data_IF_215986786191
#
_entry.id   IF_215986786191
#
_cell.length_a   1.000
_cell.length_b   1.000
_cell.length_c   1.000
_cell.angle_alpha   90.00
_cell.angle_beta   90.00
_cell.angle_gamma   90.00
#
_symmetry.space_group_name_H-M   'P 1'
#
loop_
_entity.id
_entity.type
_entity.pdbx_description
1 polymer ?
#
# COMPACT_ATOMS: atom_id res chain seq x y z
N UNK A 1 -11.02 -4.85 -15.47
CA UNK A 1 -10.18 -3.81 -15.59
C UNK A 1 -10.89 -2.53 -15.84
N UNK A 2 -10.99 -1.62 -15.10
CA UNK A 2 -11.65 0.14 -15.50
C UNK A 2 -10.04 1.03 -15.54
N UNK A 3 -10.70 2.19 -16.36
CA UNK A 3 -9.59 3.25 -16.29
C UNK A 3 -10.26 4.51 -16.02
N UNK A 4 -10.39 5.40 -15.49
CA UNK A 4 -10.29 6.80 -15.39
C UNK A 4 -9.44 7.65 -16.49
N UNK A 5 -10.23 8.46 -17.34
CA UNK A 5 -9.16 9.70 -17.66
C UNK A 5 -9.16 10.84 -16.85
N UNK A 6 -8.11 11.19 -15.94
CA UNK A 6 -7.56 12.17 -15.17
C UNK A 6 -8.06 13.53 -16.00
N UNK A 7 -8.44 14.53 -15.20
CA UNK A 7 -8.40 16.29 -16.11
C UNK A 7 -6.79 16.48 -16.41
N UNK A 8 -5.69 16.08 -15.93
CA UNK A 8 -4.23 16.44 -17.10
C UNK A 8 -4.22 15.39 -17.73
N UNK A 9 -4.76 14.55 -18.31
CA UNK A 9 -4.87 13.56 -19.65
C UNK A 9 -4.24 12.45 -19.10
N UNK A 10 -3.43 11.99 -17.79
CA UNK A 10 -3.07 10.57 -17.36
C UNK A 10 -4.51 9.78 -17.46
N UNK A 11 -4.52 8.78 -17.85
CA UNK A 11 -4.96 7.38 -17.02
C UNK A 11 -4.59 6.87 -15.59
N UNK A 12 -5.69 6.78 -15.03
CA UNK A 12 -5.67 5.95 -13.61
C UNK A 12 -6.86 5.12 -13.80
N UNK A 13 -5.68 3.84 -13.63
CA UNK A 13 -6.59 2.47 -13.60
C UNK A 13 -6.87 1.54 -12.13
N UNK A 14 -8.28 1.05 -12.40
CA UNK A 14 -8.47 0.53 -10.84
C UNK A 14 -9.12 -0.31 -11.25
N UNK A 15 -9.47 -1.29 -10.13
CA UNK A 15 -10.99 -2.49 -9.87
C UNK A 15 -11.49 -2.31 -8.79
N UNK A 16 -12.67 -3.12 -8.63
CA UNK A 16 -13.66 -3.12 -7.75
C UNK A 16 -14.05 -4.58 -7.41
N UNK A 17 -13.86 -4.76 -6.40
CA UNK A 17 -14.74 -6.13 -5.36
C UNK A 17 -15.35 -5.98 -4.26
N UNK A 18 -15.66 -7.48 -4.25
CA UNK A 18 -16.89 -6.85 -3.00
C UNK A 18 -18.18 -6.76 -3.47
N UNK A 19 -18.50 -6.05 -2.48
CA UNK A 19 -20.33 -6.35 -2.26
C UNK A 19 -20.21 -4.81 -3.18
N UNK A 20 -21.38 -4.53 -4.35
CA UNK A 20 -21.22 -3.58 -5.02
C UNK A 20 -22.28 -2.19 -4.24
N UNK A 21 -22.88 -2.71 -3.15
CA UNK A 21 -23.55 -1.01 -2.73
C UNK A 21 -23.02 -1.39 -0.81
N UNK A 22 -21.72 -2.28 -0.98
CA UNK A 22 -21.29 -2.19 0.45
C UNK A 22 -20.27 -1.00 0.61
N UNK A 23 -19.87 -1.11 2.10
CA UNK A 23 -19.07 0.23 2.73
C UNK A 23 -18.12 1.09 1.83
N UNK A 24 -17.90 1.75 0.83
CA UNK A 24 -16.24 2.12 0.04
C UNK A 24 -15.37 2.05 1.03
N UNK A 25 -14.39 1.42 0.26
CA UNK A 25 -12.80 1.43 0.93
C UNK A 25 -11.91 1.54 -0.44
N UNK A 26 -10.53 2.66 -0.42
CA UNK A 26 -9.74 3.21 -1.59
C UNK A 26 -8.80 1.68 -0.83
N UNK A 27 -7.84 1.14 -1.49
CA UNK A 27 -6.99 0.52 -1.44
C UNK A 27 -5.85 0.96 -1.88
N UNK A 28 -4.76 0.92 -1.17
CA UNK A 28 -3.33 1.27 -1.43
C UNK A 28 -2.42 0.65 -1.24
N UNK A 29 -2.10 -0.22 -2.49
CA UNK A 29 -1.45 -0.99 -2.58
C UNK A 29 0.39 -1.29 -2.80
N UNK A 30 1.08 -2.05 -1.76
CA UNK A 30 2.35 -2.30 -1.18
C UNK A 30 3.31 -2.04 -1.93
N UNK A 31 4.92 -1.62 -1.92
CA UNK A 31 5.55 -1.01 -3.01
C UNK A 31 5.93 -2.46 -3.55
N UNK A 32 5.94 -1.69 -5.00
CA UNK A 32 6.17 -2.89 -5.98
C UNK A 32 5.23 -4.06 -5.89
N UNK A 33 3.94 -3.39 -5.77
CA UNK A 33 2.51 -4.12 -5.80
C UNK A 33 1.85 -2.92 -7.07
N UNK A 34 0.53 -3.96 -7.20
CA UNK A 34 -0.62 -3.11 -7.93
C UNK A 34 -1.61 -3.09 -7.69
N UNK A 35 -2.58 -2.78 -8.08
CA UNK A 35 -4.22 -2.68 -8.18
C UNK A 35 -4.73 -4.16 -7.49
N UNK A 36 -3.83 -5.59 -8.16
CA UNK A 36 -4.29 -7.02 -7.90
C UNK A 36 -3.52 -7.31 -6.50
N UNK A 37 -3.02 -6.58 -5.63
CA UNK A 37 -2.43 -6.60 -4.43
C UNK A 37 -4.31 -6.90 -3.52
N UNK A 38 -5.01 -7.51 -3.58
CA UNK A 38 -5.97 -7.73 -2.59
C UNK A 38 -6.07 -9.48 -2.00
N UNK A 39 -6.69 -10.17 -1.33
CA UNK A 39 -7.25 -11.61 -0.98
C UNK A 39 -7.86 -12.26 -2.66
N UNK A 40 -7.53 -13.08 -2.38
CA UNK A 40 -8.10 -13.45 -4.05
C UNK A 40 -9.34 -14.60 -3.62
N UNK A 41 -9.77 -14.84 -2.87
CA UNK A 41 -11.06 -15.07 -2.04
C UNK A 41 -11.96 -13.55 -2.28
N UNK A 42 -12.93 -13.44 -2.88
CA UNK A 42 -14.05 -12.13 -3.20
C UNK A 42 -14.77 -12.63 -2.35
N UNK A 43 -15.21 -13.77 -2.12
CA UNK A 43 -15.90 -13.76 -1.04
C UNK A 43 -15.90 -13.16 0.58
N UNK A 44 -14.79 -12.94 1.07
CA UNK A 44 -14.64 -12.58 2.44
C UNK A 44 -14.77 -10.95 2.54
N UNK A 45 -14.53 -10.40 0.98
CA UNK A 45 -14.35 -8.96 1.10
C UNK A 45 -16.08 -8.70 0.72
N UNK A 46 -17.13 -9.40 0.20
CA UNK A 46 -18.65 -9.77 -0.15
C UNK A 46 -19.53 -9.75 1.52
N UNK A 47 -18.70 -11.06 2.15
CA UNK A 47 -19.19 -10.90 3.32
C UNK A 47 -18.82 -9.73 4.77
N UNK A 48 -17.81 -9.51 4.14
CA UNK A 48 -17.40 -8.12 5.14
C UNK A 48 -18.40 -6.93 5.14
N UNK A 49 -19.26 -6.77 3.86
CA UNK A 49 -20.24 -5.87 3.37
C UNK A 49 -19.08 -4.66 2.66
N UNK A 50 -17.73 -5.03 2.30
CA UNK A 50 -17.28 -3.61 1.75
C UNK A 50 -17.37 -3.46 0.10
N UNK A 51 -16.60 -2.72 -0.50
CA UNK A 51 -17.08 -2.26 -1.95
C UNK A 51 -15.59 -2.11 -1.68
N UNK A 52 -14.55 -2.47 -2.32
CA UNK A 52 -13.02 -2.72 -2.53
C UNK A 52 -12.47 -2.34 -3.78
N UNK A 53 -12.35 -0.95 -3.37
CA UNK A 53 -11.61 0.03 -4.72
C UNK A 53 -9.85 -0.10 -4.88
N UNK A 54 -9.64 -1.04 -5.64
CA UNK A 54 -8.23 -0.93 -5.50
C UNK A 54 -7.52 -0.53 -6.62
N UNK A 55 -6.63 0.41 -6.53
CA UNK A 55 -5.68 1.45 -7.66
C UNK A 55 -4.80 1.12 -8.28
N UNK A 56 -4.03 1.05 -9.04
CA UNK A 56 -2.60 1.25 -9.67
C UNK A 56 -2.54 2.61 -9.48
N UNK A 57 -1.38 2.85 -8.65
CA UNK A 57 -0.71 4.18 -8.34
C UNK A 57 0.07 4.59 -9.84
N UNK A 58 0.44 5.86 -10.02
CA UNK A 58 1.28 6.41 -11.19
C UNK A 58 2.44 5.36 -11.52
N UNK A 59 2.41 5.28 -12.72
CA UNK A 59 3.36 4.56 -13.08
C UNK A 59 3.45 2.94 -13.11
N UNK A 60 2.72 2.64 -12.09
CA UNK A 60 2.25 1.34 -11.60
C UNK A 60 1.15 0.73 -12.71
N UNK A 61 1.19 -0.82 -12.95
CA UNK A 61 -0.35 -1.16 -13.68
C UNK A 61 0.01 -0.60 -15.25
N UNK A 62 -1.49 -0.63 -15.53
CA UNK A 62 -2.29 0.86 -16.36
C UNK A 62 -1.64 1.91 -16.26
N UNK A 63 -1.81 2.73 -14.98
CA UNK A 63 -1.33 3.69 -14.54
C UNK A 63 -0.67 4.24 -15.30
N UNK A 64 -0.63 5.78 -15.87
CA UNK A 64 0.32 6.54 -16.41
C UNK A 64 1.03 6.57 -15.23
N UNK A 65 2.26 7.18 -15.91
CA UNK A 65 3.33 7.91 -15.12
C UNK A 65 3.43 9.54 -14.34
N UNK A 66 3.88 9.55 -13.53
CA UNK A 66 3.96 10.62 -13.33
C UNK A 66 5.04 10.94 -12.30
N UNK A 67 5.97 11.42 -13.36
CA UNK A 67 7.37 12.07 -12.91
C UNK A 67 7.51 13.01 -11.57
N UNK A 68 8.08 13.04 -10.42
CA UNK A 68 8.50 13.70 -9.49
C UNK A 68 7.60 14.58 -8.91
N UNK A 69 6.13 13.30 -9.00
CA UNK A 69 5.24 13.23 -7.77
C UNK A 69 5.51 13.16 -6.31
N UNK A 70 4.83 13.74 -5.41
CA UNK A 70 4.88 12.99 -4.17
C UNK A 70 3.43 12.77 -3.57
N UNK A 71 3.45 11.82 -2.26
CA UNK A 71 2.58 11.28 -1.46
C UNK A 71 1.06 12.78 -2.06
N UNK A 72 1.12 13.82 -1.79
CA UNK A 72 0.19 14.95 -2.02
C UNK A 72 -0.43 15.13 -3.27
N UNK A 73 0.47 15.02 -4.32
CA UNK A 73 0.03 14.87 -5.74
C UNK A 73 -0.71 13.68 -6.37
N UNK A 74 -1.24 12.86 -5.18
CA UNK A 74 -1.72 11.40 -5.81
C UNK A 74 -3.36 11.92 -5.07
N UNK A 75 -3.30 12.49 -3.90
CA UNK A 75 -4.58 12.88 -3.21
C UNK A 75 -5.88 13.60 -4.24
N UNK A 76 -5.20 14.38 -5.43
CA UNK A 76 -6.24 14.75 -6.49
C UNK A 76 -6.72 13.59 -7.50
N UNK A 77 -6.03 12.65 -7.64
CA UNK A 77 -6.01 11.45 -8.33
C UNK A 77 -7.36 10.48 -8.00
N UNK A 78 -7.38 10.34 -6.49
CA UNK A 78 -8.29 9.60 -5.94
C UNK A 78 -9.40 10.12 -5.80
N UNK A 79 -9.81 11.61 -5.72
CA UNK A 79 -10.84 12.64 -5.46
C UNK A 79 -11.55 12.55 -6.51
N UNK A 80 -11.19 12.60 -8.03
CA UNK A 80 -11.77 12.73 -9.03
C UNK A 80 -11.98 10.95 -9.19
N UNK A 81 -11.59 10.16 -9.15
CA UNK A 81 -11.70 8.43 -8.80
C UNK A 81 -12.94 8.36 -7.78
N UNK A 82 -13.03 8.94 -7.01
CA UNK A 82 -14.44 9.11 -5.46
C UNK A 82 -15.79 9.37 -6.29
N UNK A 83 -15.42 10.54 -6.82
CA UNK A 83 -16.00 11.69 -7.97
C UNK A 83 -16.74 11.00 -8.85
N UNK A 84 -16.24 10.67 -9.52
CA UNK A 84 -16.89 8.96 -10.56
C UNK A 84 -17.42 8.45 -10.56
N UNK A 85 -17.20 7.65 -9.42
CA UNK A 85 -17.63 6.81 -8.75
C UNK A 85 -18.88 6.80 -8.25
N UNK A 86 -19.35 8.63 -7.64
CA UNK A 86 -20.04 8.95 -6.51
C UNK A 86 -20.20 8.46 -5.46
N UNK A 87 -19.22 8.12 -4.73
CA UNK A 87 -18.84 7.92 -3.59
C UNK A 87 -18.50 9.07 -2.88
N UNK A 88 -19.34 9.54 -1.78
CA UNK A 88 -18.93 10.93 -0.93
C UNK A 88 -18.34 10.86 -0.24
N UNK A 89 -18.02 9.44 0.63
CA UNK A 89 -17.43 9.30 2.12
C UNK A 89 -16.83 7.65 1.80
N UNK A 90 -15.81 7.61 2.61
CA UNK A 90 -15.03 6.16 1.91
C UNK A 90 -14.02 5.76 3.38
N UNK A 91 -13.99 4.89 3.53
CA UNK A 91 -12.75 4.49 3.84
C UNK A 91 -11.60 4.13 3.06
N UNK A 92 -10.21 4.12 4.04
CA UNK A 92 -8.89 4.11 3.18
C UNK A 92 -8.35 2.53 3.78
N UNK A 93 -7.69 1.79 2.69
CA UNK A 93 -7.23 0.49 3.26
C UNK A 93 -5.51 1.03 3.00
N UNK A 94 -4.32 0.49 3.91
CA UNK A 94 -3.24 0.47 2.98
C UNK A 94 -2.39 -0.74 3.74
N UNK A 95 -1.51 -1.46 2.25
CA UNK A 95 -0.58 -2.39 3.52
C UNK A 95 0.79 -1.92 2.76
N UNK A 96 1.98 -1.85 3.59
CA UNK A 96 3.29 -1.58 3.90
C UNK A 96 3.50 0.05 3.04
N UNK A 97 4.27 0.47 1.58
CA UNK A 97 4.44 1.22 0.99
C UNK A 97 3.64 2.06 0.54
N UNK A 98 2.56 1.30 0.66
CA UNK A 98 0.83 1.84 0.49
C UNK A 98 0.61 3.55 1.56
N UNK A 99 0.94 3.22 2.79
CA UNK A 99 0.64 3.94 4.59
C UNK A 99 1.00 5.42 3.91
N UNK A 100 1.87 5.83 3.86
CA UNK A 100 2.04 7.08 3.50
C UNK A 100 0.96 7.82 2.32
N UNK A 101 0.69 7.08 1.24
CA UNK A 101 -0.46 7.69 0.25
C UNK A 101 -2.08 7.42 1.20
N UNK A 102 -2.40 6.93 1.55
CA UNK A 102 -3.44 6.26 2.73
C UNK A 102 -3.71 7.55 3.61
N UNK A 103 -2.47 8.04 4.39
CA UNK A 103 -2.55 9.32 5.26
C UNK A 103 -2.40 10.47 4.27
N UNK A 104 -1.47 10.38 3.35
CA UNK A 104 -2.17 11.40 2.50
C UNK A 104 -3.14 12.03 2.14
N UNK A 105 -4.04 11.29 1.48
CA UNK A 105 -5.28 11.07 1.23
C UNK A 105 -6.49 11.80 2.46
N UNK A 106 -6.33 10.92 3.76
CA UNK A 106 -6.60 11.32 4.68
C UNK A 106 -6.59 12.41 5.44
N UNK A 107 -5.30 13.47 5.12
CA UNK A 107 -4.74 14.70 5.54
C UNK A 107 -5.73 15.68 4.62
N UNK A 108 -6.02 15.05 3.31
CA UNK A 108 -6.46 16.30 2.46
C UNK A 108 -7.73 16.24 2.12
N UNK A 109 -8.93 14.83 2.63
CA UNK A 109 -9.88 14.38 2.40
C UNK A 109 -10.71 14.68 3.62
N UNK A 110 -10.11 15.14 4.62
CA UNK A 110 -10.40 15.19 5.96
C UNK A 110 -12.37 14.85 6.14
N UNK A 111 -12.40 15.51 5.05
CA UNK A 111 -14.62 16.00 4.73
C UNK A 111 -14.90 14.33 4.51
N UNK A 112 -14.12 13.57 3.91
CA UNK A 112 -14.71 12.52 2.87
C UNK A 112 -13.84 11.00 3.07
N UNK A 113 -13.01 11.23 4.37
CA UNK A 113 -12.22 9.75 5.10
C UNK A 113 -12.99 9.82 6.25
N UNK A 114 -13.70 8.68 6.66
CA UNK A 114 -14.29 8.11 7.63
C UNK A 114 -13.33 7.43 8.66
N UNK A 115 -12.65 6.75 7.79
CA UNK A 115 -11.22 5.89 8.94
C UNK A 115 -10.10 5.19 7.84
N UNK A 116 -9.10 5.55 8.68
CA UNK A 116 -8.10 4.83 7.91
C UNK A 116 -7.11 3.47 8.78
N UNK A 117 -6.85 2.14 8.19
CA UNK A 117 -6.46 0.81 8.01
C UNK A 117 -5.09 0.95 7.83
N UNK A 118 -4.22 0.92 8.74
CA UNK A 118 -2.77 0.53 7.88
C UNK A 118 -2.30 -0.91 8.67
N UNK A 119 -1.61 -1.77 7.43
CA UNK A 119 -1.44 -2.71 7.58
C UNK A 119 0.25 -2.79 7.34
N UNK A 120 0.91 -3.35 8.39
CA UNK A 120 2.20 -3.27 8.42
C UNK A 120 3.10 -2.21 7.79
N UNK A 121 2.22 -0.73 8.12
CA UNK A 121 2.81 0.31 7.56
C UNK A 121 4.35 0.98 7.93
N UNK A 122 4.80 1.19 6.50
CA UNK A 122 5.76 2.25 6.72
C UNK A 122 5.42 3.28 7.21
N UNK A 123 6.22 4.39 7.87
CA UNK A 123 6.08 5.50 9.02
C UNK A 123 7.03 6.66 8.18
N UNK A 124 7.46 7.53 8.86
CA UNK A 124 8.23 8.39 8.19
C UNK A 124 9.62 8.45 8.63
N UNK A 125 10.17 8.54 6.91
CA UNK A 125 11.74 7.91 6.82
C UNK A 125 12.72 9.46 7.69
N UNK A 126 12.74 10.46 7.22
CA UNK A 126 12.92 12.07 7.78
C UNK A 126 13.26 12.14 9.31
N UNK A 127 12.85 11.12 9.98
CA UNK A 127 12.58 11.10 11.25
C UNK A 127 14.25 10.34 12.12
N UNK A 128 14.81 10.86 13.32
CA UNK A 128 15.57 9.69 14.36
C UNK A 128 15.41 8.57 14.37
N UNK A 129 16.21 7.73 13.91
CA UNK A 129 16.09 5.61 14.32
C UNK A 129 15.07 5.67 12.84
N UNK A 130 14.64 5.84 12.16
CA UNK A 130 13.62 5.52 11.39
C UNK A 130 14.42 3.94 10.53
N UNK A 131 15.51 4.25 10.20
CA UNK A 131 16.39 3.28 9.84
C UNK A 131 16.72 1.92 10.72
N UNK A 132 16.49 1.92 11.50
CA UNK A 132 16.29 0.95 12.93
C UNK A 132 15.44 0.20 12.99
N UNK A 133 14.66 0.32 12.34
CA UNK A 133 12.89 0.00 12.47
C UNK A 133 12.92 -0.51 10.95
N UNK A 134 13.55 -0.94 10.17
CA UNK A 134 13.62 -2.16 8.76
C UNK A 134 15.05 -2.59 8.18
N UNK A 135 14.38 -3.34 7.47
CA UNK A 135 15.79 -4.58 6.94
C UNK A 135 16.36 -3.76 6.50
N UNK A 136 17.91 -4.07 6.32
CA UNK A 136 18.76 -2.92 5.76
C UNK A 136 18.96 -2.58 4.55
N UNK A 137 18.42 -3.35 3.37
CA UNK A 137 18.39 -3.25 2.16
C UNK A 137 17.53 -1.91 1.83
N UNK A 138 16.19 -1.70 2.57
CA UNK A 138 15.46 -0.61 2.56
C UNK A 138 16.28 0.57 3.52
N UNK A 139 16.84 0.56 4.20
CA UNK A 139 17.66 1.73 4.97
C UNK A 139 19.01 1.95 4.17
N UNK A 140 19.31 1.34 3.12
CA UNK A 140 20.33 1.60 2.05
C UNK A 140 19.44 2.67 1.31
N UNK A 141 18.69 1.68 0.41
CA UNK A 141 17.83 2.58 -0.48
C UNK A 141 17.54 4.48 0.08
N UNK A 142 17.22 4.50 1.10
CA UNK A 142 16.43 5.87 2.45
C UNK A 142 18.00 6.43 2.17
N UNK A 143 18.77 6.02 2.83
CA UNK A 143 20.25 6.86 2.84
C UNK A 143 20.84 7.48 1.52
N UNK A 144 20.90 6.42 0.43
CA UNK A 144 21.58 6.73 -0.68
C UNK A 144 20.16 7.43 -2.22
N UNK A 145 19.00 7.86 -1.32
CA UNK A 145 18.00 7.67 -2.00
C UNK A 145 18.32 9.23 -2.81
N UNK A 146 18.78 10.21 -2.32
CA UNK A 146 19.67 11.32 -3.36
C UNK A 146 20.29 10.82 -4.34
N UNK A 147 20.92 9.85 -4.27
CA UNK A 147 21.35 9.06 -5.68
C UNK A 147 20.23 9.13 -6.67
N UNK A 148 19.85 9.49 -7.46
CA UNK A 148 18.69 10.01 -8.25
C UNK A 148 19.25 8.91 -9.86
N UNK A 149 20.23 8.96 -9.92
CA UNK A 149 20.75 8.13 -10.82
C UNK A 149 20.86 6.69 -10.26
N UNK A 150 21.12 6.20 -9.45
CA UNK A 150 21.14 4.78 -9.11
C UNK A 150 19.78 4.50 -8.20
N UNK A 151 18.98 5.33 -8.54
CA UNK A 151 17.54 4.40 -7.74
C UNK A 151 17.12 4.49 -9.38
N UNK A 152 17.42 4.94 -10.20
CA UNK A 152 16.80 4.90 -11.63
C UNK A 152 17.38 3.36 -11.86
N UNK A 153 18.69 3.28 -12.10
CA UNK A 153 19.16 2.02 -12.43
C UNK A 153 18.62 0.65 -11.75
N UNK A 154 18.97 0.50 -10.20
CA UNK A 154 18.33 -0.40 -9.51
C UNK A 154 17.12 -0.23 -9.75
N UNK A 155 15.87 0.19 -10.46
CA UNK A 155 14.69 0.26 -10.73
C UNK A 155 14.73 -0.30 -11.77
N UNK A 156 15.45 -0.12 -12.76
CA UNK A 156 15.15 -0.87 -14.05
C UNK A 156 15.56 -2.27 -14.11
N UNK A 157 16.93 -2.46 -12.60
CA UNK A 157 17.08 -3.94 -12.38
C UNK A 157 15.60 -5.01 -11.97
N UNK A 158 15.33 -3.74 -10.67
CA UNK A 158 14.41 -5.05 -10.71
C UNK A 158 13.00 -4.81 -11.29
N UNK A 159 12.51 -3.91 -12.53
CA UNK A 159 11.88 -4.52 -13.32
C UNK A 159 12.35 -5.14 -14.34
N UNK A 160 13.50 -5.09 -14.47
CA UNK A 160 14.39 -6.44 -15.59
C UNK A 160 13.91 -7.72 -15.30
N UNK A 161 13.72 -7.87 -13.99
CA UNK A 161 13.94 -9.50 -13.18
C UNK A 161 12.59 -9.71 -13.07
N UNK A 162 12.06 -9.04 -12.92
CA UNK A 162 10.05 -9.52 -12.29
C UNK A 162 9.98 -9.73 -13.87
N UNK A 163 10.42 -9.08 -15.17
CA UNK A 163 9.59 -9.09 -16.50
C UNK A 163 10.12 -9.96 -16.86
N UNK A 164 11.09 -10.75 -16.72
CA UNK A 164 12.28 -11.68 -17.35
C UNK A 164 11.32 -12.92 -16.45
N UNK A 165 11.48 -13.41 -15.39
CA UNK A 165 11.13 -14.63 -14.91
C UNK A 165 10.15 -14.16 -13.14
N UNK A 166 8.86 -13.85 -13.47
CA UNK A 166 7.94 -13.52 -12.07
C UNK A 166 8.30 -14.66 -10.92
N UNK A 167 8.58 -15.77 -11.25
CA UNK A 167 8.20 -16.80 -10.56
C UNK A 167 9.67 -16.94 -9.52
N UNK A 168 10.45 -16.69 -10.42
CA UNK A 168 12.19 -16.65 -9.46
C UNK A 168 12.02 -15.34 -8.95
N UNK A 169 11.73 -14.17 -9.81
CA UNK A 169 11.55 -12.90 -9.11
C UNK A 169 10.97 -12.77 -7.44
N UNK A 170 9.64 -13.73 -7.49
CA UNK A 170 8.79 -13.83 -6.14
C UNK A 170 9.39 -15.21 -5.19
N UNK A 171 9.83 -15.82 -5.55
CA UNK A 171 11.07 -16.78 -4.94
C UNK A 171 12.35 -15.98 -4.01
N UNK A 172 12.71 -15.30 -4.78
CA UNK A 172 13.67 -14.51 -4.25
C UNK A 172 13.83 -13.58 -3.23
N UNK A 173 12.48 -12.89 -3.31
CA UNK A 173 11.55 -12.29 -2.18
C UNK A 173 11.76 -12.77 -0.98
N UNK A 174 10.50 -13.98 -1.46
CA UNK A 174 9.81 -14.86 -0.15
C UNK A 174 11.34 -15.32 0.72
N UNK A 175 12.39 -15.82 -0.27
CA UNK A 175 13.97 -16.32 0.52
C UNK A 175 14.58 -15.68 1.67
N UNK A 176 14.50 -14.36 1.74
CA UNK A 176 14.37 -13.39 2.97
C UNK A 176 13.24 -13.08 3.72
N UNK A 177 12.35 -13.60 3.27
CA UNK A 177 10.87 -13.48 4.48
C UNK A 177 11.00 -14.48 5.58
N UNK A 178 10.20 -13.59 6.96
CA UNK A 178 9.92 -15.01 7.84
C UNK A 178 9.45 -15.94 7.08
N UNK A 179 9.29 -16.67 8.24
CA UNK A 179 9.11 -18.14 8.20
C UNK A 179 7.44 -17.86 8.09
N UNK A 180 6.17 -16.93 9.10
CA UNK A 180 5.05 -17.23 8.58
C UNK A 180 4.56 -16.05 6.94
N UNK A 181 5.23 -15.54 6.48
CA UNK A 181 5.18 -15.13 4.92
C UNK A 181 5.65 -16.67 4.49
N UNK A 182 6.67 -17.17 4.24
CA UNK A 182 6.26 -18.28 3.36
C UNK A 182 5.27 -19.44 3.59
N UNK A 183 5.36 -19.23 4.51
CA UNK A 183 3.92 -20.70 5.03
C UNK A 183 2.46 -20.04 4.53
N UNK A 184 2.49 -18.32 4.37
CA UNK A 184 1.39 -17.95 3.64
C UNK A 184 1.31 -17.95 2.27
N UNK A 185 2.56 -17.81 1.72
CA UNK A 185 2.57 -18.34 -0.05
C UNK A 185 3.10 -19.60 -0.25
N UNK A 186 3.17 -20.70 0.79
CA UNK A 186 2.71 -21.86 0.45
C UNK A 186 1.26 -22.10 -0.41
N UNK A 187 0.34 -21.67 -0.21
CA UNK A 187 -0.83 -21.56 -0.85
C UNK A 187 -1.02 -20.68 -2.36
N UNK A 188 -0.83 -21.77 -2.87
CA UNK A 188 -0.84 -21.28 -4.43
C UNK A 188 -1.21 -21.01 -4.90
N UNK A 189 -2.86 -20.17 -4.44
CA UNK A 189 -3.87 -18.89 -4.91
C UNK A 189 -3.22 -17.44 -4.60
N UNK A 190 -2.34 -17.46 -3.43
CA UNK A 190 -2.07 -16.76 -2.70
C UNK A 190 -1.04 -16.30 -3.40
N UNK A 191 -0.30 -17.19 -3.62
CA UNK A 191 1.24 -17.24 -3.99
C UNK A 191 0.70 -16.26 -5.79
N UNK A 192 0.06 -17.09 -6.61
CA UNK A 192 -0.66 -16.50 -7.54
C UNK A 192 -0.74 -15.09 -7.64
N UNK A 193 -1.12 -14.97 -6.69
CA UNK A 193 -1.86 -13.04 -6.76
C UNK A 193 -0.55 -12.38 -6.65
N UNK A 194 -0.05 -12.88 -5.23
CA UNK A 194 1.24 -12.39 -5.37
C UNK A 194 2.69 -12.00 -6.41
N UNK A 195 2.48 -13.28 -7.16
CA UNK A 195 2.92 -13.10 -8.49
C UNK A 195 2.17 -12.10 -10.02
N UNK A 196 1.46 -12.15 -9.97
CA UNK A 196 0.25 -11.13 -10.48
C UNK A 196 0.18 -9.85 -10.27
N UNK A 197 0.33 -9.52 -8.85
CA UNK A 197 0.52 -8.37 -8.50
C UNK A 197 1.68 -7.82 -8.80
N UNK A 198 3.20 -8.31 -8.42
CA UNK A 198 4.06 -7.65 -8.91
C UNK A 198 4.71 -8.01 -10.30
N UNK A 199 4.06 -9.10 -11.32
CA UNK A 199 4.32 -8.68 -12.62
C UNK A 199 3.69 -7.44 -13.30
N UNK A 200 2.17 -7.39 -12.34
CA UNK A 200 1.52 -6.26 -13.08
C UNK A 200 1.94 -4.81 -13.07
N UNK A 201 2.65 -4.54 -11.57
CA UNK A 201 3.54 -3.53 -11.32
C UNK A 201 4.88 -2.93 -12.23
N UNK A 202 5.50 -3.66 -12.68
CA UNK A 202 6.34 -3.68 -13.51
C UNK A 202 6.28 -3.82 -14.85
N UNK A 203 4.75 -3.61 -15.12
CA UNK A 203 4.13 -4.01 -16.73
C UNK A 203 5.03 -3.02 -17.44
N UNK A 204 4.79 -1.46 -17.22
CA UNK A 204 5.33 -1.15 -17.98
C UNK A 204 6.63 0.26 -17.40
N UNK A 205 7.52 -1.30 -16.85
CA UNK A 205 8.66 -0.72 -16.03
C UNK A 205 9.13 -0.44 -14.60
N UNK A 206 10.07 0.57 -14.46
CA UNK A 206 10.10 1.00 -13.19
C UNK A 206 9.55 2.49 -12.80
N UNK A 207 9.08 3.00 -13.32
CA UNK A 207 8.71 4.22 -13.58
C UNK A 207 7.78 4.65 -11.95
N UNK A 208 6.45 3.15 -11.66
CA UNK A 208 6.04 3.44 -9.51
C UNK A 208 6.91 3.24 -9.27
N UNK A 209 7.70 2.26 -8.94
CA UNK A 209 8.72 1.88 -8.30
C UNK A 209 9.56 2.94 -7.82
N UNK A 210 10.34 3.80 -8.72
CA UNK A 210 11.43 4.93 -8.66
C UNK A 210 10.60 6.55 -8.43
N UNK A 211 9.22 6.73 -8.75
CA UNK A 211 8.85 6.99 -8.12
C UNK A 211 8.01 7.29 -6.74
N UNK A 212 7.89 6.05 -6.28
CA UNK A 212 7.42 5.94 -5.04
C UNK A 212 8.54 6.05 -4.12
N UNK A 213 10.04 5.45 -4.32
CA UNK A 213 11.24 5.61 -3.39
C UNK A 213 11.67 7.56 -3.17
N UNK A 214 11.58 8.23 -4.20
CA UNK A 214 11.68 9.52 -4.81
C UNK A 214 10.54 10.43 -3.36
N UNK A 215 8.89 9.60 -3.52
CA UNK A 215 8.42 10.37 -3.25
C UNK A 215 8.30 10.31 -1.64
N UNK A 216 8.82 8.72 -1.40
CA UNK A 216 9.39 8.52 0.57
C UNK A 216 10.23 9.60 1.35
N UNK A 217 11.12 10.46 0.22
CA UNK A 217 12.28 11.32 0.89
C UNK A 217 11.43 12.09 1.78
N UNK A 218 10.26 13.13 1.62
CA UNK A 218 9.66 13.87 2.16
C UNK A 218 8.35 13.66 1.78
N UNK A 219 7.61 13.52 2.50
CA UNK A 219 6.03 13.21 2.73
C UNK A 219 5.37 14.52 2.58
N UNK A 220 5.44 15.54 2.81
CA UNK A 220 5.09 17.17 2.23
C UNK A 220 4.05 17.46 3.69
N UNK A 221 3.76 16.50 4.93
CA UNK A 221 2.69 16.51 6.17
C UNK A 221 3.55 15.78 7.13
N UNK A 222 2.85 15.55 8.23
CA UNK A 222 3.11 14.80 9.83
C UNK A 222 2.15 13.82 10.34
N UNK A 223 2.43 13.27 10.35
CA UNK A 223 1.61 12.34 11.36
C UNK A 223 0.44 13.00 12.24
N UNK A 224 1.31 14.04 13.16
CA UNK A 224 0.54 14.76 13.95
C UNK A 224 -1.13 15.57 13.56
N UNK A 225 -0.82 15.53 12.05
CA UNK A 225 -1.90 16.26 11.71
C UNK A 225 -2.91 15.78 10.81
N UNK A 226 -3.18 14.06 11.30
CA UNK A 226 -4.16 13.12 10.64
C UNK A 226 -4.99 14.03 11.82
N UNK A 227 -6.08 13.91 11.42
CA UNK A 227 -7.25 14.18 12.78
C UNK A 227 -8.30 12.79 12.38
N UNK A 228 -8.16 11.89 11.48
CA UNK A 228 -9.12 10.85 11.44
C UNK A 228 -8.67 9.35 12.44
N UNK A 229 -9.44 8.58 12.45
CA UNK A 229 -9.22 7.53 13.44
C UNK A 229 -8.54 6.79 12.52
N UNK A 230 -7.55 6.26 12.63
CA UNK A 230 -6.58 5.21 12.42
C UNK A 230 -6.10 4.03 13.09
N UNK A 231 -6.53 2.70 12.63
CA UNK A 231 -6.33 1.68 12.98
C UNK A 231 -5.47 0.63 12.41
N UNK A 232 -4.28 0.65 13.27
CA UNK A 232 -2.56 -0.27 12.80
C UNK A 232 -2.72 -1.27 12.81
N UNK A 233 -2.26 -2.17 11.87
CA UNK A 233 -1.78 -3.82 12.16
C UNK A 233 -0.66 -4.51 12.05
N UNK A 234 0.01 -5.14 12.39
CA UNK A 234 1.71 -5.47 12.48
C UNK A 234 1.94 -6.42 12.75
N UNK A 235 2.98 -7.32 11.72
CA UNK A 235 3.06 -8.85 12.51
C UNK A 235 4.27 -8.41 13.33
N UNK A 236 4.56 -9.13 14.00
CA UNK A 236 5.32 -9.41 15.30
C UNK A 236 6.53 -9.66 14.37
N UNK A 237 6.76 -11.03 13.86
CA UNK A 237 7.59 -11.28 12.61
C UNK A 237 7.96 -10.54 11.66
N UNK A 238 7.51 -9.52 11.66
CA UNK A 238 7.60 -8.65 10.69
C UNK A 238 9.20 -8.42 10.38
N UNK A 239 10.16 -8.76 9.59
CA UNK A 239 11.49 -8.39 9.55
C UNK A 239 12.03 -7.19 8.19
N UNK A 240 11.06 -7.21 7.65
CA UNK A 240 10.80 -6.14 6.40
C UNK A 240 10.85 -4.93 6.84
N UNK A 241 9.37 -4.01 7.26
CA UNK A 241 9.46 -3.20 8.22
C UNK A 241 9.29 -4.06 9.60
N UNK A 242 9.99 -3.79 10.93
CA UNK A 242 9.68 -4.47 12.24
C UNK A 242 8.72 -3.40 12.86
N UNK A 243 7.99 -4.47 13.76
CA UNK A 243 6.09 -3.60 14.33
C UNK A 243 6.80 -2.58 15.34
N UNK A 244 7.97 -2.23 16.00
CA UNK A 244 8.41 -1.03 15.82
C UNK A 244 8.08 0.20 15.12
N UNK A 245 8.09 0.17 13.96
CA UNK A 245 7.97 0.96 12.68
C UNK A 245 6.03 1.47 13.33
N UNK A 246 5.57 0.71 13.16
CA UNK A 246 3.83 0.76 13.24
C UNK A 246 3.72 1.80 14.40
N UNK A 247 4.25 0.72 15.69
CA UNK A 247 4.29 1.69 17.08
C UNK A 247 4.88 2.83 17.54
N UNK A 248 5.53 3.46 16.78
CA UNK A 248 6.42 4.46 16.44
C UNK A 248 5.07 5.75 15.55
N UNK A 249 4.92 5.21 14.34
CA UNK A 249 3.36 5.89 13.84
C UNK A 249 2.27 6.07 14.67
N UNK A 250 2.04 5.00 15.51
CA UNK A 250 0.86 5.22 16.01
C UNK A 250 0.76 6.30 17.32
N UNK A 251 1.93 6.29 18.17
CA UNK A 251 2.11 7.47 18.94
C UNK A 251 2.70 8.95 18.30
N UNK A 252 2.50 8.75 16.94
CA UNK A 252 2.58 10.09 16.65
C UNK A 252 1.11 10.43 15.77
N UNK A 253 0.28 9.21 15.54
CA UNK A 253 -1.52 9.73 14.94
C UNK A 253 -2.17 10.09 15.82
N UNK A 254 -3.08 11.21 16.12
CA UNK A 254 -3.72 11.89 17.15
C UNK A 254 -4.41 11.07 17.62
N UNK A 255 -5.53 9.92 16.79
CA UNK A 255 -6.22 9.00 17.25
C UNK A 255 -6.27 7.55 15.97
N UNK A 256 -4.76 7.04 16.65
CA UNK A 256 -4.37 5.59 16.17
C UNK A 256 -4.84 4.73 17.69
N UNK A 257 -5.19 3.54 16.90
CA UNK A 257 -4.90 2.35 17.95
C UNK A 257 -4.16 1.22 17.09
N UNK A 258 -3.24 0.28 17.88
CA UNK A 258 -2.38 -0.45 17.16
C UNK A 258 -2.97 -1.68 18.08
N UNK A 259 -2.68 -2.68 16.70
CA UNK A 259 -2.62 -4.00 17.28
C UNK A 259 -1.81 -4.63 16.81
N UNK A 260 -1.12 -5.68 17.29
CA UNK A 260 0.24 -6.87 16.99
C UNK A 260 -0.49 -7.79 16.66
N UNK A 261 -0.29 -8.43 15.67
CA UNK A 261 -0.56 -9.60 15.49
C UNK A 261 0.41 -10.83 15.65
N UNK A 262 0.99 -11.56 17.27
CA UNK A 262 1.80 -12.03 17.66
C UNK A 262 2.14 -13.49 16.55
N UNK A 263 3.12 -13.77 16.11
CA UNK A 263 3.61 -14.63 14.98
C UNK A 263 3.57 -14.42 13.79
N UNK A 264 2.90 -13.43 13.06
CA UNK A 264 2.71 -12.90 12.10
C UNK A 264 3.78 -12.36 11.38
N UNK A 265 4.06 -12.19 10.05
CA UNK A 265 5.23 -11.43 9.38
C UNK A 265 4.45 -10.54 8.78
N UNK A 266 4.75 -9.86 7.06
CA UNK A 266 4.76 -8.40 6.61
C UNK A 266 3.59 -8.07 6.09
N UNK A 267 3.27 -9.72 5.34
CA UNK A 267 2.03 -10.21 4.74
C UNK A 267 0.33 -10.70 5.66
N UNK A 268 0.98 -10.42 6.75
CA UNK A 268 -0.72 -10.56 7.94
C UNK A 268 -1.63 -10.11 7.21
N UNK A 269 -1.90 -9.04 6.59
CA UNK A 269 -2.89 -8.62 5.72
C UNK A 269 -3.73 -9.67 4.77
N UNK A 270 -3.64 -10.85 4.28
CA UNK A 270 -4.18 -11.38 3.25
C UNK A 270 -4.29 -12.56 4.64
N UNK A 271 -4.33 -13.29 5.67
CA UNK A 271 -4.41 -14.07 6.80
C UNK A 271 -5.51 -13.79 7.67
N UNK A 272 -5.38 -11.92 7.73
CA UNK A 272 -6.50 -11.75 8.81
C UNK A 272 -7.66 -10.61 7.79
N UNK A 273 -7.48 -10.67 6.24
CA UNK A 273 -8.69 -9.83 5.17
C UNK A 273 -9.78 -9.83 6.15
N UNK A 274 -10.50 -10.83 6.24
CA UNK A 274 -11.93 -10.55 6.88
C UNK A 274 -11.79 -9.38 7.59
N UNK A 275 -10.98 -9.65 9.26
CA UNK A 275 -11.35 -9.14 10.36
C UNK A 275 -10.74 -7.72 10.20
N UNK A 276 -9.63 -7.34 9.10
CA UNK A 276 -8.83 -6.09 9.19
C UNK A 276 -10.51 -5.34 7.92
N UNK A 277 -11.07 -5.69 7.44
CA UNK A 277 -11.86 -4.89 6.70
C UNK A 277 -13.19 -4.47 7.61
N UNK A 278 -13.59 -5.92 8.82
CA UNK A 278 -14.62 -5.41 9.40
C UNK A 278 -14.65 -4.42 10.28
N UNK A 279 -13.56 -4.02 10.49
CA UNK A 279 -13.16 -2.68 10.94
C UNK A 279 -13.44 -1.54 10.63
N UNK A 280 -13.72 -1.31 9.40
CA UNK A 280 -14.91 -0.39 8.64
C UNK A 280 -16.13 -0.19 8.85
N UNK A 281 -17.02 -1.36 9.44
CA UNK A 281 -18.27 -1.33 9.57
C UNK A 281 -18.58 -0.91 10.99
N UNK A 282 -17.81 -1.26 12.33
CA UNK A 282 -17.97 -1.33 13.38
C UNK A 282 -18.18 0.30 14.23
N UNK A 283 -17.91 1.28 13.40
CA UNK A 283 -18.42 2.37 13.96
C UNK A 283 -19.43 3.15 13.28
N UNK A 284 -20.20 2.24 12.78
CA UNK A 284 -21.42 2.99 12.19
C UNK A 284 -22.92 2.83 13.00
N UNK A 285 -22.77 2.25 14.24
CA UNK A 285 -23.87 2.47 15.61
C UNK A 285 -23.43 3.97 15.75
#
# INVERSE_FOLDING_TARGET
MNTLRLKDGRQLAFEQYGAENGIPVIHQHGFGDSRLARHPDNRLTIEAGIRLITVDRPGYGESSPYPGRTFLNWVPDIEQLANQLKIDKFGVMSHSGGSPYALAIAYKLKNRVNKVVLVSPIGPLNVPGASETMHKSFGFLLKFGWLKPLIRIAGKSEAKRANSDIAKYADNWLKESPEPDKILFANQTLRKMFEDGMKEAFKQGAAGWVGDVFAGINWGFTPEEIQIPVKIFHGSEDELLFAEMGRRLAQRLPHADFQLYEGEGHYCIFKHWSEILNTFSQDQE
#
